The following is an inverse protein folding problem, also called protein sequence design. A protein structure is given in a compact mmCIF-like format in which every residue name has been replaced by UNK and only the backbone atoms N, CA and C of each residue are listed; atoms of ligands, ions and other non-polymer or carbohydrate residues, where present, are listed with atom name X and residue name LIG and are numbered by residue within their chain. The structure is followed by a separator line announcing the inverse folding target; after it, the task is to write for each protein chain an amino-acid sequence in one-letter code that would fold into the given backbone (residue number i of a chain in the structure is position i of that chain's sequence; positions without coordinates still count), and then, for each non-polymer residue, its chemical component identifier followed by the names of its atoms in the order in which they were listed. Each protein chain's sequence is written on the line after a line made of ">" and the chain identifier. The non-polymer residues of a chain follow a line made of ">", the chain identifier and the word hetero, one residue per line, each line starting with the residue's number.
data_IF_815666619562
#
_entry.id   IF_815666619562
#
_cell.length_a   1.000
_cell.length_b   1.000
_cell.length_c   1.000
_cell.angle_alpha   90.00
_cell.angle_beta   90.00
_cell.angle_gamma   90.00
#
_symmetry.space_group_name_H-M   'P 1'
#
loop_
_entity.id
_entity.type
_entity.pdbx_description
1 polymer ?
#
# COMPACT_ATOMS: atom_id res chain seq x y z
N UNK A 1 41.98 5.10 -49.82
CA UNK A 1 41.85 5.79 -49.09
C UNK A 1 40.24 5.41 -48.84
N UNK A 2 40.08 4.78 -47.65
CA UNK A 2 38.34 4.50 -47.05
C UNK A 2 38.47 5.52 -46.15
N UNK A 3 37.64 6.23 -46.13
CA UNK A 3 37.82 7.73 -44.57
C UNK A 3 36.57 6.71 -44.06
N UNK A 4 36.97 6.45 -42.96
CA UNK A 4 36.46 6.42 -41.92
C UNK A 4 35.36 7.27 -41.21
N UNK A 5 34.33 7.21 -41.43
CA UNK A 5 33.10 8.21 -41.08
C UNK A 5 33.32 8.28 -39.13
N UNK A 6 33.46 8.28 -38.56
CA UNK A 6 33.47 8.27 -37.22
C UNK A 6 32.20 9.13 -36.51
N UNK A 7 30.84 8.23 -36.79
CA UNK A 7 29.72 8.40 -35.40
C UNK A 7 29.87 8.97 -34.68
N UNK A 8 29.81 10.71 -34.13
CA UNK A 8 29.97 11.15 -33.15
C UNK A 8 28.64 10.59 -32.22
N UNK A 9 29.20 10.50 -30.95
CA UNK A 9 28.20 9.71 -30.21
C UNK A 9 27.30 10.87 -29.90
N UNK A 10 26.45 11.52 -31.15
CA UNK A 10 25.16 12.33 -30.78
C UNK A 10 24.52 12.11 -29.65
N UNK A 11 23.77 12.33 -28.96
CA UNK A 11 22.85 12.26 -27.68
C UNK A 11 21.59 11.72 -28.61
N UNK A 12 21.18 10.44 -28.76
CA UNK A 12 19.77 10.02 -28.78
C UNK A 12 19.19 10.30 -27.68
N UNK A 13 18.93 12.08 -27.10
CA UNK A 13 17.92 12.11 -26.38
C UNK A 13 16.71 11.42 -26.60
N UNK A 14 16.38 10.45 -26.33
CA UNK A 14 15.00 9.89 -26.40
C UNK A 14 14.07 10.63 -25.67
N UNK A 15 12.85 10.84 -26.59
CA UNK A 15 11.97 12.27 -25.95
C UNK A 15 10.91 11.31 -25.09
N UNK A 16 11.12 12.36 -23.41
CA UNK A 16 10.61 11.30 -22.31
C UNK A 16 9.31 10.73 -22.74
N UNK A 17 8.57 9.88 -22.36
CA UNK A 17 7.47 9.84 -22.43
C UNK A 17 6.20 10.86 -21.36
N UNK A 18 5.56 11.95 -21.67
CA UNK A 18 4.85 12.76 -21.49
C UNK A 18 3.58 12.29 -20.35
N UNK A 19 3.63 12.95 -19.45
CA UNK A 19 2.58 12.00 -18.25
C UNK A 19 1.08 12.70 -18.20
N UNK A 20 0.42 12.53 -19.03
CA UNK A 20 -0.93 13.63 -18.40
C UNK A 20 -1.70 13.76 -17.68
N UNK A 21 -1.87 12.71 -16.49
CA UNK A 21 -2.16 12.28 -15.17
C UNK A 21 -0.92 12.35 -14.52
N UNK A 22 -0.85 12.83 -12.76
CA UNK A 22 -0.10 12.43 -11.97
C UNK A 22 -0.20 11.36 -11.07
N UNK A 23 1.22 11.12 -11.30
CA UNK A 23 0.82 9.84 -10.09
C UNK A 23 1.16 10.37 -8.81
N UNK A 24 0.16 10.02 -8.27
CA UNK A 24 -0.07 9.93 -6.46
C UNK A 24 1.25 9.06 -5.91
N UNK A 25 2.27 9.63 -5.08
CA UNK A 25 3.15 9.41 -4.77
C UNK A 25 3.15 9.32 -3.02
N UNK A 26 2.95 8.05 -2.45
CA UNK A 26 2.65 7.65 -1.27
C UNK A 26 4.04 7.33 -1.05
N UNK A 27 4.77 8.35 -0.14
CA UNK A 27 6.43 7.63 0.43
C UNK A 27 6.28 7.10 1.76
N UNK A 28 7.50 6.86 2.29
CA UNK A 28 7.01 5.28 3.32
C UNK A 28 8.32 6.04 4.33
N UNK A 29 8.72 5.15 5.00
CA UNK A 29 9.46 4.74 6.04
C UNK A 29 10.64 3.91 5.86
N UNK A 30 11.87 4.71 6.55
CA UNK A 30 13.17 3.99 6.28
C UNK A 30 13.83 3.70 5.04
N UNK A 31 14.10 3.25 4.90
CA UNK A 31 15.44 2.62 3.49
C UNK A 31 13.72 2.19 2.51
N UNK A 32 12.82 2.18 2.34
CA UNK A 32 11.54 2.45 1.25
C UNK A 32 11.52 3.69 0.74
N UNK A 33 12.02 4.98 1.47
CA UNK A 33 12.16 6.01 1.14
C UNK A 33 13.56 6.17 0.15
N UNK A 34 14.30 5.75 0.45
CA UNK A 34 15.67 5.80 -0.09
C UNK A 34 15.80 4.81 -1.43
N UNK A 35 15.13 3.55 -1.45
CA UNK A 35 14.92 2.73 -2.51
C UNK A 35 13.78 3.58 -3.59
N UNK A 36 12.87 4.14 -3.19
CA UNK A 36 11.93 4.55 -4.11
C UNK A 36 12.47 5.91 -4.63
N UNK A 37 13.32 6.94 -4.13
CA UNK A 37 14.08 7.84 -5.07
C UNK A 37 14.82 7.26 -5.59
N UNK A 38 16.18 6.34 -5.48
CA UNK A 38 16.75 5.58 -6.56
C UNK A 38 16.34 5.08 -7.62
N UNK A 39 14.82 4.14 -7.79
CA UNK A 39 13.81 3.70 -8.41
C UNK A 39 13.55 5.40 -9.56
N UNK A 40 13.07 6.59 -8.79
CA UNK A 40 12.70 7.87 -9.56
C UNK A 40 13.70 8.02 -10.36
N UNK A 41 15.14 8.21 -9.75
CA UNK A 41 16.02 8.69 -10.65
C UNK A 41 16.83 8.39 -11.08
N UNK A 42 16.92 6.48 -11.19
CA UNK A 42 17.62 5.94 -12.07
C UNK A 42 16.54 5.14 -13.16
N UNK A 43 15.44 5.11 -13.15
CA UNK A 43 14.53 4.12 -13.44
C UNK A 43 13.19 5.19 -14.49
N UNK A 44 13.17 6.13 -13.39
CA UNK A 44 11.58 6.70 -13.98
C UNK A 44 12.13 7.86 -15.00
N UNK A 45 12.57 8.88 -14.02
CA UNK A 45 13.24 10.13 -14.80
C UNK A 45 13.76 10.32 -15.74
N UNK A 46 14.58 9.66 -16.11
CA UNK A 46 15.14 9.84 -17.43
C UNK A 46 14.54 9.41 -18.71
N UNK A 47 12.69 8.49 -18.47
CA UNK A 47 12.87 8.16 -19.66
C UNK A 47 10.98 8.92 -19.84
N UNK A 48 10.57 9.02 -18.44
CA UNK A 48 9.23 9.81 -18.45
C UNK A 48 9.69 11.22 -17.21
N UNK A 49 8.46 12.14 -18.09
CA UNK A 49 8.42 13.56 -17.85
C UNK A 49 7.34 12.87 -16.57
N UNK A 50 8.11 12.88 -15.47
CA UNK A 50 7.34 12.03 -14.07
C UNK A 50 6.87 13.05 -13.67
N UNK A 51 5.24 13.55 -13.54
CA UNK A 51 4.64 14.61 -12.04
C UNK A 51 4.17 13.15 -10.91
N UNK A 52 4.49 14.20 -10.21
CA UNK A 52 3.95 13.59 -8.75
C UNK A 52 2.86 14.25 -7.87
N UNK A 53 2.31 13.77 -7.63
CA UNK A 53 1.43 14.39 -6.37
C UNK A 53 1.52 13.82 -4.91
N UNK A 54 2.80 14.45 -3.85
CA UNK A 54 3.10 13.93 -2.97
C UNK A 54 2.31 14.08 -1.48
N UNK A 55 2.58 13.00 -1.24
CA UNK A 55 2.09 12.65 0.24
C UNK A 55 2.98 11.93 1.11
N UNK A 56 3.51 12.14 1.99
CA UNK A 56 4.59 11.76 2.79
C UNK A 56 4.01 10.58 4.13
N UNK A 57 3.86 9.20 3.77
CA UNK A 57 2.84 8.67 4.85
C UNK A 57 4.21 8.46 5.85
N UNK A 58 4.94 8.58 6.24
CA UNK A 58 6.00 8.10 7.17
C UNK A 58 5.57 8.71 8.55
N UNK A 59 6.14 7.71 9.35
CA UNK A 59 5.41 7.60 10.68
C UNK A 59 5.19 9.12 11.38
N UNK A 60 6.42 10.15 11.51
CA UNK A 60 6.16 11.33 11.84
C UNK A 60 5.37 12.28 11.34
N UNK A 61 5.32 12.24 9.86
CA UNK A 61 3.92 13.22 9.29
C UNK A 61 2.51 12.70 9.57
N UNK A 62 2.52 11.49 9.55
CA UNK A 62 1.34 10.93 10.41
C UNK A 62 0.63 11.37 11.23
N UNK A 63 1.68 11.11 12.21
CA UNK A 63 2.24 11.30 13.53
C UNK A 63 1.60 13.30 13.80
N UNK A 64 1.89 14.19 12.80
CA UNK A 64 1.59 15.64 13.16
C UNK A 64 0.41 15.87 12.36
N UNK A 65 -0.31 14.88 11.59
CA UNK A 65 -1.09 15.53 10.71
C UNK A 65 -2.77 14.46 11.78
N UNK A 66 -2.27 13.72 12.82
CA UNK A 66 -3.34 12.75 12.74
C UNK A 66 -4.48 11.28 11.79
N UNK A 67 -2.83 11.35 11.25
CA UNK A 67 -3.13 10.39 10.15
C UNK A 67 -3.91 11.06 8.89
N UNK A 68 -4.26 12.04 8.92
CA UNK A 68 -5.18 12.77 7.96
C UNK A 68 -4.42 12.26 6.70
N UNK A 69 -3.01 12.85 6.51
CA UNK A 69 -2.06 12.60 4.95
C UNK A 69 -2.45 11.07 4.54
N UNK A 70 -3.22 9.97 5.34
CA UNK A 70 -3.57 8.96 4.95
C UNK A 70 -4.60 8.87 4.12
N UNK A 71 -5.91 9.69 4.52
CA UNK A 71 -7.05 9.88 3.72
C UNK A 71 -6.66 11.00 2.70
N UNK A 72 -6.11 12.28 2.57
CA UNK A 72 -5.81 13.03 1.89
C UNK A 72 -5.38 12.00 0.49
N UNK A 73 -4.14 11.25 0.64
CA UNK A 73 -3.34 10.51 -0.59
C UNK A 73 -4.29 9.63 -0.71
N UNK A 74 -5.60 8.87 -0.07
CA UNK A 74 -6.32 7.90 -1.01
C UNK A 74 -7.48 8.32 -1.52
N UNK A 75 -7.79 9.88 -1.28
CA UNK A 75 -8.90 10.57 -1.51
C UNK A 75 -8.22 11.12 -3.16
N UNK A 76 -6.88 11.52 -3.36
CA UNK A 76 -5.89 11.99 -4.43
C UNK A 76 -5.42 10.78 -5.24
N UNK A 77 -5.64 9.36 -5.06
CA UNK A 77 -5.51 8.16 -5.44
C UNK A 77 -7.14 8.13 -6.22
N UNK A 78 -8.21 8.47 -5.76
CA UNK A 78 -9.48 8.34 -6.55
C UNK A 78 -9.41 9.32 -7.04
N UNK A 79 -9.32 10.17 -7.21
CA UNK A 79 -8.80 11.41 -8.14
C UNK A 79 -8.52 10.98 -9.36
N UNK A 80 -7.15 10.86 -9.40
CA UNK A 80 -6.33 10.45 -10.44
C UNK A 80 -6.12 8.76 -10.98
N UNK A 81 -6.54 8.43 -10.00
CA UNK A 81 -6.75 6.54 -10.66
C UNK A 81 -5.21 5.76 -10.44
N UNK A 82 -4.69 6.18 -10.08
CA UNK A 82 -3.14 5.30 -10.13
C UNK A 82 -2.51 6.23 -8.82
N UNK A 83 -1.59 5.32 -8.51
CA UNK A 83 -0.63 5.80 -7.11
C UNK A 83 0.23 4.58 -7.00
N UNK A 84 1.98 5.21 -6.42
CA UNK A 84 2.51 4.05 -5.82
C UNK A 84 2.87 4.33 -4.49
N UNK A 85 2.63 3.50 -3.96
CA UNK A 85 2.47 2.98 -2.07
C UNK A 85 4.21 2.70 -1.57
N UNK A 86 5.13 3.35 -1.15
CA UNK A 86 6.20 2.72 -0.23
C UNK A 86 5.71 2.16 1.24
N UNK A 87 6.67 1.54 1.58
CA UNK A 87 6.49 0.75 2.63
C UNK A 87 5.94 1.88 4.05
N UNK A 88 5.34 1.83 5.44
CA UNK A 88 5.01 2.12 6.28
C UNK A 88 5.01 1.67 7.68
N UNK A 89 5.86 2.52 8.42
CA UNK A 89 5.51 1.59 10.13
C UNK A 89 4.70 1.69 10.17
N UNK A 90 4.08 0.29 10.83
CA UNK A 90 2.65 -0.11 11.81
C UNK A 90 3.56 -0.02 13.35
N UNK A 91 2.79 0.97 14.02
CA UNK A 91 3.82 1.28 15.16
C UNK A 91 3.15 1.06 16.31
N UNK A 92 3.93 -0.20 17.16
CA UNK A 92 3.47 -0.93 18.24
C UNK A 92 3.90 -0.35 19.92
N UNK A 93 3.73 -1.06 20.65
CA UNK A 93 4.09 0.05 22.06
C UNK A 93 5.40 0.40 22.24
N UNK A 94 6.44 -0.42 21.91
CA UNK A 94 8.13 0.42 21.77
C UNK A 94 7.76 0.95 21.11
N UNK A 95 7.11 1.37 19.17
CA UNK A 95 7.47 2.38 18.73
C UNK A 95 6.51 3.48 19.17
N UNK A 96 5.75 3.44 20.16
CA UNK A 96 5.01 4.65 20.88
C UNK A 96 6.03 5.51 21.40
N UNK A 97 7.07 4.78 22.26
CA UNK A 97 7.72 5.04 22.85
C UNK A 97 9.08 6.18 22.25
N UNK A 98 9.53 5.42 21.33
CA UNK A 98 10.70 5.79 20.35
C UNK A 98 10.53 6.86 19.64
N UNK A 99 9.11 7.35 18.82
CA UNK A 99 8.87 7.95 18.09
C UNK A 99 8.16 8.96 18.73
N UNK A 100 7.52 9.31 20.06
CA UNK A 100 6.67 10.00 20.91
C UNK A 100 5.59 10.58 19.93
N UNK A 101 4.97 9.45 20.27
CA UNK A 101 3.51 8.88 19.30
C UNK A 101 2.01 9.72 20.54
N UNK A 102 1.45 10.10 19.20
CA UNK A 102 0.06 10.48 20.31
C UNK A 102 -0.71 9.33 20.44
N UNK A 103 -1.15 8.62 19.46
CA UNK A 103 -1.45 7.44 19.44
C UNK A 103 -0.67 6.25 18.11
N UNK A 104 -1.19 5.26 19.31
CA UNK A 104 -0.81 3.88 18.43
C UNK A 104 -1.71 3.87 16.55
N UNK A 105 -1.46 4.65 16.20
CA UNK A 105 -1.50 4.50 14.46
C UNK A 105 -1.75 3.35 13.84
N UNK A 106 -3.14 3.17 13.24
CA UNK A 106 -3.89 2.06 12.31
C UNK A 106 -2.72 2.22 11.21
N UNK A 107 -2.82 1.00 10.19
CA UNK A 107 -2.11 0.78 9.62
C UNK A 107 -2.38 1.83 7.76
N UNK A 108 -1.85 2.24 7.75
CA UNK A 108 -2.17 3.35 6.08
C UNK A 108 -3.00 1.99 5.16
N UNK A 109 -2.49 1.09 5.03
CA UNK A 109 -3.12 -0.05 4.15
C UNK A 109 -3.91 -0.24 4.12
N UNK A 110 -4.51 -0.57 5.61
CA UNK A 110 -5.75 -1.17 5.85
C UNK A 110 -6.72 -0.05 5.16
N UNK A 111 -6.40 1.81 5.63
CA UNK A 111 -7.38 2.87 5.45
C UNK A 111 -7.58 3.02 3.95
N UNK A 112 -6.75 2.95 3.19
CA UNK A 112 -6.58 3.44 1.88
C UNK A 112 -7.08 1.86 1.07
N UNK A 113 -7.06 0.73 1.41
CA UNK A 113 -7.80 0.15 1.11
C UNK A 113 -9.15 0.34 0.88
N UNK A 114 -9.29 0.26 2.52
CA UNK A 114 -10.99 0.47 2.50
C UNK A 114 -11.47 1.46 1.74
N UNK A 115 -11.12 3.04 1.63
CA UNK A 115 -11.51 3.88 1.24
C UNK A 115 -11.70 3.72 -0.56
N UNK A 116 -10.39 3.44 -1.02
CA UNK A 116 -11.03 2.63 -2.75
C UNK A 116 -11.61 1.59 -3.06
N UNK A 117 -12.60 0.79 -1.41
CA UNK A 117 -13.48 -0.14 -1.76
C UNK A 117 -12.65 -1.29 -2.72
N UNK A 118 -11.27 -1.40 -2.62
CA UNK A 118 -10.33 -2.21 -3.53
C UNK A 118 -10.48 -3.70 -3.00
N UNK A 119 -10.06 -4.33 -4.28
CA UNK A 119 -9.59 -6.02 -3.89
C UNK A 119 -8.29 -6.18 -4.64
N UNK A 120 -7.22 -6.62 -3.78
CA UNK A 120 -5.81 -7.22 -3.93
C UNK A 120 -6.16 -8.45 -4.37
N UNK A 121 -5.19 -8.63 -6.32
CA UNK A 121 -5.22 -9.88 -6.02
C UNK A 121 -3.77 -9.94 -6.34
N UNK A 122 -3.42 -11.37 -5.86
CA UNK A 122 -1.93 -11.64 -5.95
C UNK A 122 -2.15 -12.88 -6.68
N UNK A 123 -0.92 -13.31 -7.43
CA UNK A 123 -0.47 -14.04 -8.63
C UNK A 123 1.04 -14.59 -8.50
N UNK A 124 1.39 -15.67 -8.37
CA UNK A 124 3.05 -16.47 -8.65
C UNK A 124 3.16 -15.30 -9.46
N UNK A 125 4.89 -14.63 -9.68
CA UNK A 125 5.51 -14.44 -10.64
C UNK A 125 6.75 -15.21 -10.68
N UNK A 126 6.14 -15.98 -12.08
CA UNK A 126 7.42 -17.22 -12.18
C UNK A 126 8.28 -16.62 -13.73
N UNK A 127 9.58 -16.83 -12.91
CA UNK A 127 10.59 -16.41 -13.78
C UNK A 127 11.28 -17.70 -15.00
N UNK A 128 11.00 -17.95 -15.59
CA UNK A 128 11.67 -18.44 -16.58
C UNK A 128 13.46 -18.92 -15.98
N UNK A 129 13.94 -20.24 -15.82
CA UNK A 129 15.02 -20.78 -14.90
C UNK A 129 15.18 -20.68 -13.56
N UNK A 130 14.16 -19.51 -12.67
CA UNK A 130 13.73 -19.67 -11.94
C UNK A 130 12.82 -20.93 -11.12
N UNK A 131 13.45 -21.69 -10.11
CA UNK A 131 12.68 -23.25 -9.92
C UNK A 131 11.61 -22.28 -8.41
N UNK A 132 10.24 -22.57 -8.32
CA UNK A 132 9.53 -21.71 -7.34
C UNK A 132 9.78 -22.90 -6.20
N UNK A 133 9.51 -21.85 -5.08
CA UNK A 133 9.47 -22.35 -3.50
C UNK A 133 8.79 -23.81 -3.60
N UNK A 134 7.50 -23.66 -4.44
CA UNK A 134 6.71 -24.85 -4.33
C UNK A 134 6.50 -25.64 -5.08
N UNK A 135 7.61 -26.34 -5.50
CA UNK A 135 7.80 -27.24 -7.06
C UNK A 135 6.60 -28.06 -7.64
N UNK A 136 5.49 -28.79 -6.84
CA UNK A 136 4.70 -29.11 -6.60
C UNK A 136 3.50 -28.34 -7.66
N UNK A 137 3.43 -27.33 -7.64
CA UNK A 137 2.47 -26.29 -8.22
C UNK A 137 2.22 -25.96 -9.63
N UNK A 138 1.76 -26.59 -9.95
CA UNK A 138 1.69 -26.88 -11.69
C UNK A 138 0.48 -25.28 -12.60
N UNK A 139 0.43 -25.25 -11.83
CA UNK A 139 -1.09 -23.99 -12.64
C UNK A 139 -0.71 -22.90 -11.66
N UNK A 140 -1.09 -21.69 -12.23
CA UNK A 140 -1.01 -20.24 -11.28
C UNK A 140 -2.05 -20.23 -10.68
N UNK A 141 -1.98 -20.10 -9.35
CA UNK A 141 -3.06 -19.68 -7.94
C UNK A 141 -2.89 -18.25 -7.92
N UNK A 142 -4.17 -17.70 -7.81
CA UNK A 142 -4.23 -16.36 -8.01
C UNK A 142 -5.13 -16.12 -6.07
N UNK A 143 -4.78 -15.36 -5.75
CA UNK A 143 -5.22 -15.25 -3.95
C UNK A 143 -5.65 -13.62 -4.17
N UNK A 144 -6.81 -13.68 -3.66
CA UNK A 144 -7.92 -11.96 -3.83
C UNK A 144 -8.06 -11.84 -2.14
N UNK A 145 -7.94 -10.44 -2.01
CA UNK A 145 -8.21 -10.11 -0.73
C UNK A 145 -8.83 -8.85 -0.49
N UNK A 146 -10.70 -8.35 -0.25
CA UNK A 146 -11.19 -7.77 -0.24
C UNK A 146 -10.87 -6.99 1.24
N UNK A 147 -11.07 -5.24 0.65
CA UNK A 147 -10.88 -4.61 1.71
C UNK A 147 -11.27 -4.46 3.34
N UNK A 148 -12.35 -5.41 3.15
CA UNK A 148 -13.55 -5.14 4.17
C UNK A 148 -13.44 -6.53 4.85
N UNK A 149 -13.19 -7.51 4.06
CA UNK A 149 -12.54 -8.76 4.90
C UNK A 149 -11.34 -9.09 5.30
N UNK A 150 -10.67 -7.93 5.54
CA UNK A 150 -8.93 -7.88 5.87
C UNK A 150 -9.38 -8.05 8.05
N UNK A 151 -8.20 -8.91 7.89
CA UNK A 151 -7.84 -9.15 9.86
C UNK A 151 -7.65 -7.53 10.13
N UNK A 152 -7.79 -6.11 9.48
CA UNK A 152 -7.48 -5.05 10.30
C UNK A 152 -8.83 -4.52 10.86
N UNK A 153 -9.90 -5.14 10.01
CA UNK A 153 -11.28 -4.39 10.53
C UNK A 153 -11.75 -5.19 11.59
N UNK A 154 -11.55 -6.79 11.62
CA UNK A 154 -11.47 -7.66 13.01
C UNK A 154 -11.88 -6.95 14.25
N UNK A 155 -12.84 -7.34 15.26
CA UNK A 155 -13.13 -7.14 16.59
C UNK A 155 -12.62 -8.12 17.00
N UNK A 156 -11.58 -8.00 18.22
CA UNK A 156 -11.46 -9.51 18.54
C UNK A 156 -11.64 -9.28 20.65
N UNK A 157 -12.19 -10.70 20.71
CA UNK A 157 -12.57 -10.65 22.59
C UNK A 157 -11.67 -11.96 23.01
N UNK A 158 -10.72 -11.81 24.42
CA UNK A 158 -10.24 -12.39 24.84
C UNK A 158 -11.38 -13.13 26.14
N UNK A 159 -12.07 -14.81 25.92
CA UNK A 159 -12.34 -15.25 26.58
C UNK A 159 -11.82 -15.58 28.14
N UNK A 160 -12.05 -15.33 29.50
CA UNK A 160 -11.44 -15.55 30.24
C UNK A 160 -11.37 -17.43 30.48
N UNK A 161 -12.77 -17.65 30.05
CA UNK A 161 -12.91 -19.02 30.03
C UNK A 161 -13.95 -19.78 29.76
N UNK A 162 -14.54 -20.86 30.04
CA UNK A 162 -15.70 -21.70 29.44
C UNK A 162 -16.89 -21.04 29.42
N UNK A 163 -17.79 -20.37 28.86
CA UNK A 163 -18.81 -19.43 29.18
C UNK A 163 -19.75 -19.40 27.75
N UNK A 164 -20.54 -18.35 27.86
CA UNK A 164 -21.59 -17.87 26.67
C UNK A 164 -21.47 -16.98 26.60
N UNK A 165 -20.87 -16.58 24.94
CA UNK A 165 -20.92 -15.29 24.48
C UNK A 165 -22.17 -14.68 23.47
N UNK A 166 -22.59 -13.41 23.68
CA UNK A 166 -23.91 -13.13 23.27
C UNK A 166 -22.87 -11.68 21.86
N UNK A 167 -23.81 -12.22 20.65
CA UNK A 167 -24.14 -11.07 20.08
C UNK A 167 -25.10 -10.27 20.05
N UNK A 168 -25.33 -9.17 20.78
CA UNK A 168 -26.37 -8.72 20.40
C UNK A 168 -27.05 -7.29 19.52
N UNK A 169 -27.54 -7.04 18.52
CA UNK A 169 -27.77 -6.02 18.09
C UNK A 169 -28.66 -5.52 18.09
N UNK A 170 -28.79 -4.53 18.43
CA UNK A 170 -30.56 -3.36 18.87
C UNK A 170 -30.36 -2.07 18.28
N UNK A 171 -31.29 -2.01 17.06
CA UNK A 171 -31.76 -0.50 16.93
C UNK A 171 -32.54 0.16 17.05
N UNK A 172 -32.51 1.53 16.86
CA UNK A 172 -33.72 2.00 17.35
C UNK A 172 -35.42 1.41 16.59
N UNK A 173 -36.11 1.16 16.68
CA UNK A 173 -37.31 1.05 15.67
C UNK A 173 -37.25 -0.49 14.96
N UNK A 174 -36.26 -0.95 15.57
CA UNK A 174 -36.72 -2.62 14.48
C UNK A 174 -36.62 -3.56 15.65
N UNK A 175 -36.48 -4.66 15.38
CA UNK A 175 -36.99 -5.84 16.27
C UNK A 175 -35.36 -6.20 16.62
N UNK A 176 -35.37 -6.72 17.93
CA UNK A 176 -33.77 -7.42 18.21
C UNK A 176 -33.77 -8.99 17.83
N UNK A 177 -32.33 -8.67 16.84
CA UNK A 177 -31.71 -9.59 16.66
C UNK A 177 -30.84 -10.41 17.32
N UNK A 178 -30.83 -12.00 17.92
CA UNK A 178 -29.82 -11.97 18.91
C UNK A 178 -29.26 -13.24 17.79
N UNK A 179 -28.27 -13.18 18.04
CA UNK A 179 -27.07 -14.29 17.13
C UNK A 179 -26.15 -14.84 18.27
N UNK A 180 -26.30 -15.88 18.47
CA UNK A 180 -25.95 -17.43 19.45
C UNK A 180 -24.82 -17.68 18.83
N UNK A 181 -23.55 -17.33 19.04
CA UNK A 181 -22.25 -17.98 18.62
C UNK A 181 -21.90 -19.18 19.84
N UNK A 182 -21.53 -20.01 19.29
CA UNK A 182 -21.37 -21.23 20.03
C UNK A 182 -19.80 -21.37 20.23
N UNK A 183 -18.95 -21.20 21.04
CA UNK A 183 -17.70 -21.29 21.18
C UNK A 183 -17.49 -22.84 21.82
#
# INVERSE_FOLDING_TARGET
>A
MVGKTLLSKGDLRMSKITMTTPLVEMDGDEMTRILWQMIKDELLIPFIDLKTEYYDLGLEERNRTDDQVTVESAKATMKYGVAVKCATITPNAARMTEYNLKEMWKSPNGTIRAMLDGTVFRAPIVVKGIEPNVKTWVKPITIARHAYGDVYKATEMKVAGPGKAELVFTAEGIDRRNYELCL
#
